data_IF_337471901212
#
_entry.id   IF_337471901212
#
_cell.length_a   1.000
_cell.length_b   1.000
_cell.length_c   1.000
_cell.angle_alpha   90.00
_cell.angle_beta   90.00
_cell.angle_gamma   90.00
#
_symmetry.space_group_name_H-M   'P 1'
#
loop_
_entity.id
_entity.type
_entity.pdbx_description
1 polymer ?
#
# COMPACT_ATOMS: atom_id res chain seq x y z
N UNK A 1 -24.56 9.66 1.57
CA UNK A 1 -23.35 10.32 1.52
C UNK A 1 -22.31 9.19 1.49
N UNK A 2 -21.45 9.42 0.45
CA UNK A 2 -20.20 8.69 0.31
C UNK A 2 -19.93 7.09 0.54
N UNK A 3 -20.73 5.66 0.26
CA UNK A 3 -19.69 5.08 0.09
C UNK A 3 -18.55 4.89 -0.56
N UNK A 4 -17.89 5.02 -1.59
CA UNK A 4 -16.34 5.14 -1.80
C UNK A 4 -15.66 3.81 -0.89
N UNK A 5 -16.38 2.46 -0.84
CA UNK A 5 -15.47 1.95 0.46
C UNK A 5 -14.22 0.96 -0.71
N UNK A 6 -13.16 1.54 -0.18
CA UNK A 6 -11.97 1.65 -0.81
C UNK A 6 -11.81 -0.06 -0.09
N UNK A 7 -12.33 -1.02 -0.50
CA UNK A 7 -12.33 -2.00 0.72
C UNK A 7 -11.38 -3.35 -0.33
N UNK A 8 -10.78 -2.87 -1.16
CA UNK A 8 -10.18 -3.68 -1.92
C UNK A 8 -8.73 -3.72 -1.86
N UNK A 9 -8.80 -2.00 -2.19
CA UNK A 9 -6.98 -1.38 -2.20
C UNK A 9 -7.55 0.18 -1.71
N UNK A 10 -6.87 0.23 -0.06
CA UNK A 10 -7.12 1.33 0.30
C UNK A 10 -6.31 2.86 -0.47
N UNK A 11 -6.57 3.75 0.05
CA UNK A 11 -6.18 4.82 0.44
C UNK A 11 -4.98 5.16 0.84
N UNK A 12 -4.29 6.09 0.07
CA UNK A 12 -2.43 6.22 0.48
C UNK A 12 -2.72 6.57 1.74
N UNK A 13 -1.86 6.08 2.50
CA UNK A 13 -1.57 6.65 3.68
C UNK A 13 0.03 6.90 4.35
N UNK A 14 0.15 7.66 5.37
CA UNK A 14 1.19 7.36 5.70
C UNK A 14 2.08 5.96 6.14
N UNK A 15 3.35 6.15 6.15
CA UNK A 15 3.88 4.95 6.42
C UNK A 15 3.39 4.15 7.90
N UNK A 16 3.96 5.41 8.81
CA UNK A 16 3.93 5.19 9.94
C UNK A 16 1.93 5.27 10.75
N UNK A 17 1.21 5.39 10.17
CA UNK A 17 0.03 5.12 10.11
C UNK A 17 -0.42 3.31 10.57
N UNK A 18 0.57 2.43 10.22
CA UNK A 18 0.66 0.76 10.67
C UNK A 18 1.13 0.70 11.57
N UNK A 19 1.78 1.48 12.54
CA UNK A 19 2.23 0.94 14.24
C UNK A 19 0.53 1.03 14.70
N UNK A 20 -0.39 1.31 14.84
CA UNK A 20 -1.48 1.44 15.16
C UNK A 20 -1.96 -0.53 14.85
N UNK A 21 -1.54 -0.90 14.13
CA UNK A 21 -1.34 -2.26 13.76
C UNK A 21 -1.16 -3.22 14.96
N UNK A 22 -0.14 -2.42 15.71
CA UNK A 22 1.22 -3.38 16.80
C UNK A 22 1.15 -2.57 17.54
N UNK A 23 0.46 -2.22 18.63
CA UNK A 23 1.07 -1.50 19.29
C UNK A 23 1.95 -1.65 21.02
N UNK A 24 2.26 -3.07 20.89
CA UNK A 24 2.95 -3.23 22.01
C UNK A 24 4.27 -4.16 21.39
N UNK A 25 4.28 -4.33 20.26
CA UNK A 25 5.25 -5.14 19.63
C UNK A 25 6.79 -4.05 19.41
N UNK A 26 7.88 -4.18 19.85
CA UNK A 26 8.79 -3.13 20.22
C UNK A 26 9.50 -4.25 19.00
N UNK A 27 9.18 -5.41 18.70
CA UNK A 27 10.13 -5.90 16.94
C UNK A 27 9.70 -5.01 15.92
N UNK A 28 8.13 -5.26 15.79
CA UNK A 28 7.56 -4.28 14.77
C UNK A 28 7.76 -2.99 14.67
N UNK A 29 7.28 -2.17 15.36
CA UNK A 29 7.75 -0.66 15.62
C UNK A 29 8.66 -0.14 15.42
N UNK A 30 10.52 -0.98 15.94
CA UNK A 30 11.03 -0.88 15.12
C UNK A 30 11.01 -1.30 13.92
N UNK A 31 10.78 -2.23 13.27
CA UNK A 31 11.17 -2.36 11.46
C UNK A 31 10.13 -1.62 10.86
N UNK A 32 9.17 -0.73 11.38
CA UNK A 32 7.95 0.14 10.58
C UNK A 32 8.92 1.85 10.84
N UNK A 33 9.64 1.66 12.29
CA UNK A 33 10.14 2.83 11.95
C UNK A 33 11.64 3.07 10.99
N UNK A 34 11.91 1.94 11.18
CA UNK A 34 13.56 2.02 9.87
C UNK A 34 12.56 1.72 8.51
N UNK A 35 11.47 1.04 8.23
CA UNK A 35 10.94 1.27 6.73
C UNK A 35 10.56 2.61 6.74
N UNK A 36 9.99 3.74 7.37
CA UNK A 36 9.70 4.88 7.36
C UNK A 36 11.14 5.92 6.88
N UNK A 37 12.17 5.59 6.91
CA UNK A 37 13.26 6.18 6.33
C UNK A 37 13.70 6.24 5.00
N UNK A 38 13.04 5.03 4.39
CA UNK A 38 13.10 4.81 3.26
C UNK A 38 12.00 4.82 2.42
N UNK A 39 10.44 4.84 2.92
CA UNK A 39 9.59 4.74 2.66
C UNK A 39 8.32 6.04 2.65
N UNK A 40 7.29 6.50 2.22
CA UNK A 40 6.93 8.05 2.72
C UNK A 40 5.34 6.82 3.07
N UNK A 41 4.85 6.12 2.06
CA UNK A 41 3.77 6.29 2.20
C UNK A 41 2.73 4.21 2.04
N UNK A 42 1.76 4.14 2.30
CA UNK A 42 1.68 3.16 2.40
C UNK A 42 -0.15 2.76 1.36
N UNK A 43 -0.10 2.19 0.73
CA UNK A 43 -1.54 1.03 0.58
C UNK A 43 -2.04 0.12 1.38
N UNK A 44 -3.01 -0.59 1.47
CA UNK A 44 -3.43 -1.99 2.06
C UNK A 44 -4.41 -2.45 1.34
N UNK A 45 -4.18 -3.69 1.36
CA UNK A 45 -5.00 -4.83 0.40
C UNK A 45 -5.64 -5.81 0.63
N UNK A 46 -6.84 -5.79 0.51
CA UNK A 46 -7.71 -7.52 1.10
C UNK A 46 -6.71 -8.32 1.22
N UNK A 47 -6.87 -8.88 2.64
CA UNK A 47 -6.43 -10.20 2.56
C UNK A 47 -7.48 -11.40 2.67
N UNK A 48 -7.42 -11.77 0.91
CA UNK A 48 -8.89 -12.50 0.79
C UNK A 48 -8.29 -13.66 -0.19
N UNK A 49 -6.88 -13.99 -0.18
CA UNK A 49 -6.28 -15.06 -0.59
C UNK A 49 -5.99 -13.89 -2.06
N UNK A 50 -6.25 -13.35 -2.55
CA UNK A 50 -5.72 -12.68 -3.74
C UNK A 50 -4.80 -11.75 -4.01
N UNK A 51 -4.93 -11.06 -2.63
CA UNK A 51 -3.58 -9.92 -2.35
C UNK A 51 -2.29 -9.54 -3.02
N UNK A 52 -1.48 -10.81 -3.55
CA UNK A 52 -0.61 -10.77 -4.01
C UNK A 52 -1.06 -10.31 -5.29
N UNK A 53 -1.76 -10.82 -6.30
CA UNK A 53 -1.61 -10.33 -7.58
C UNK A 53 -2.64 -9.64 -7.63
N UNK A 54 -3.37 -8.81 -6.81
CA UNK A 54 -3.87 -7.29 -6.37
C UNK A 54 -3.14 -6.34 -6.16
N UNK A 55 -2.18 -6.43 -5.44
CA UNK A 55 -1.06 -5.51 -4.92
C UNK A 55 -0.29 -5.55 -6.37
N UNK A 56 0.07 -6.55 -6.90
CA UNK A 56 1.15 -6.04 -7.94
C UNK A 56 0.52 -5.61 -9.77
N UNK A 57 -0.78 -6.01 -9.65
CA UNK A 57 -1.73 -5.62 -10.67
C UNK A 57 -1.74 -4.01 -10.45
N UNK A 58 -1.92 -3.44 -9.45
CA UNK A 58 -2.66 -2.03 -9.08
C UNK A 58 -1.32 -1.57 -9.21
N UNK A 59 -0.41 -1.59 -8.56
CA UNK A 59 0.90 -0.91 -8.33
C UNK A 59 1.71 -1.08 -9.36
N UNK A 60 1.72 -1.98 -10.29
CA UNK A 60 2.40 -1.74 -11.86
C UNK A 60 1.82 -1.07 -12.52
N UNK A 61 0.85 -0.90 -12.93
CA UNK A 61 -0.57 -0.31 -13.77
C UNK A 61 -0.39 1.36 -13.26
N UNK A 62 -0.24 1.63 -12.01
CA UNK A 62 -0.49 2.77 -11.44
C UNK A 62 0.89 3.50 -11.79
N UNK A 63 2.51 2.44 -12.13
CA UNK A 63 3.50 3.46 -12.11
C UNK A 63 3.83 3.96 -13.56
N UNK A 64 2.45 2.70 -14.98
CA UNK A 64 2.59 3.35 -15.91
C UNK A 64 1.61 4.39 -16.91
N UNK A 65 1.50 4.80 -15.84
CA UNK A 65 0.55 6.20 -15.58
C UNK A 65 0.97 7.30 -16.23
N UNK A 66 0.99 8.06 -17.13
CA UNK A 66 2.35 9.07 -17.88
C UNK A 66 2.97 8.68 -18.89
N UNK A 67 3.64 7.38 -19.02
CA UNK A 67 4.26 6.75 -19.86
C UNK A 67 4.09 5.78 -20.59
N UNK A 68 3.57 6.72 -21.94
CA UNK A 68 3.06 6.32 -23.12
C UNK A 68 4.17 5.71 -23.79
N UNK A 69 5.38 5.59 -23.86
CA UNK A 69 6.19 4.54 -24.64
C UNK A 69 6.00 3.16 -24.24
N UNK A 70 5.65 3.19 -22.44
CA UNK A 70 5.98 1.95 -21.73
C UNK A 70 4.67 1.01 -22.34
N UNK A 71 3.13 1.79 -22.83
CA UNK A 71 2.02 1.13 -22.60
C UNK A 71 1.80 0.21 -24.14
N UNK A 72 2.77 1.01 -25.06
CA UNK A 72 2.16 0.48 -26.50
C UNK A 72 3.34 -0.18 -27.09
N UNK A 73 4.23 -0.77 -26.21
CA UNK A 73 5.18 -1.92 -26.96
C UNK A 73 4.49 -3.15 -26.65
#
# INVERSE_FOLDING_TARGET
MSETSFNLISEKCDILSILRDHPENRIYRRKIEELSKRFTAIRKTKGDGNCFYRALGYSYLESLLGKSREIFK
#
